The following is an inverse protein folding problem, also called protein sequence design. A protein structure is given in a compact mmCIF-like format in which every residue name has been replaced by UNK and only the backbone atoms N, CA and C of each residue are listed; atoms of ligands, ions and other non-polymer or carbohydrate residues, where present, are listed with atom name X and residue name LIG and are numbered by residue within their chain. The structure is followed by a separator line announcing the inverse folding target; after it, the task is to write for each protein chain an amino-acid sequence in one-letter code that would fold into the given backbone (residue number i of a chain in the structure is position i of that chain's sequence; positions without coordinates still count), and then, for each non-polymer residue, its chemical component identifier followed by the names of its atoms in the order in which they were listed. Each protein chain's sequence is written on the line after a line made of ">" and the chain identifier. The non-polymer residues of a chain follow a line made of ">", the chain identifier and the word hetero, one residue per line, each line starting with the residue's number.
data_IF_488421881252
#
_entry.id   IF_488421881252
#
_cell.length_a   1.000
_cell.length_b   1.000
_cell.length_c   1.000
_cell.angle_alpha   90.00
_cell.angle_beta   90.00
_cell.angle_gamma   90.00
#
_symmetry.space_group_name_H-M   'P 1'
#
loop_
_entity.id
_entity.type
_entity.pdbx_description
1 polymer ?
#
# COMPACT_ATOMS: atom_id res chain seq x y z
N UNK A 1 26.31 23.37 -2.08
CA UNK A 1 25.67 22.71 -3.05
C UNK A 1 25.18 23.05 -3.37
N UNK A 2 25.14 22.82 -3.33
CA UNK A 2 24.07 22.65 -3.84
C UNK A 2 23.69 23.21 -4.27
N UNK A 3 24.37 23.82 -4.07
CA UNK A 3 23.54 23.60 -4.86
C UNK A 3 22.52 23.90 -4.83
N UNK A 4 22.61 23.29 -4.67
CA UNK A 4 22.15 22.46 -5.06
C UNK A 4 20.89 22.40 -4.10
N UNK A 5 19.52 23.13 -4.77
CA UNK A 5 18.58 23.60 -3.71
C UNK A 5 17.88 22.89 -3.83
N UNK A 6 17.43 21.97 -2.45
CA UNK A 6 15.85 21.32 -2.88
C UNK A 6 15.12 22.03 -2.51
N UNK A 7 13.80 21.85 -3.23
CA UNK A 7 12.63 22.43 -2.85
C UNK A 7 11.73 21.53 -2.22
N UNK A 8 10.92 21.62 -1.36
CA UNK A 8 10.40 20.66 -0.71
C UNK A 8 8.66 19.92 -1.81
N UNK A 9 8.55 20.81 -2.84
CA UNK A 9 7.72 20.07 -3.76
C UNK A 9 8.50 19.47 -4.87
N UNK A 10 9.65 19.45 -5.03
CA UNK A 10 10.47 18.63 -6.15
C UNK A 10 11.26 17.74 -5.28
N UNK A 11 11.38 17.85 -4.08
CA UNK A 11 11.69 16.50 -3.42
C UNK A 11 10.93 15.40 -2.45
N UNK A 12 9.83 16.18 -2.74
CA UNK A 12 9.08 15.63 -1.41
C UNK A 12 9.77 16.28 -0.05
N UNK A 13 9.61 16.54 0.73
CA UNK A 13 10.36 17.41 1.93
C UNK A 13 9.20 17.70 2.80
N UNK A 14 8.62 16.87 3.85
CA UNK A 14 8.10 17.77 4.67
C UNK A 14 8.10 18.26 5.95
N UNK A 15 8.05 19.17 6.24
CA UNK A 15 8.09 19.94 7.64
C UNK A 15 7.31 19.67 8.59
N UNK A 16 7.83 19.16 9.66
CA UNK A 16 7.31 18.38 11.29
C UNK A 16 7.76 19.57 12.53
N UNK A 17 7.37 20.36 12.18
CA UNK A 17 8.35 21.53 13.63
C UNK A 17 9.60 21.81 12.54
N UNK A 18 10.72 21.46 13.24
CA UNK A 18 11.62 21.80 12.26
C UNK A 18 12.55 20.52 12.31
N UNK A 19 11.78 19.76 11.96
CA UNK A 19 12.68 18.48 11.04
C UNK A 19 11.66 18.39 10.24
N UNK A 20 12.16 18.09 8.89
CA UNK A 20 12.19 17.99 7.67
C UNK A 20 12.01 16.64 7.03
N UNK A 21 10.71 15.81 6.63
CA UNK A 21 10.77 14.28 5.92
C UNK A 21 10.93 14.44 4.93
N UNK A 22 11.86 13.54 3.85
CA UNK A 22 11.72 13.06 2.71
C UNK A 22 10.18 12.57 1.85
N UNK A 23 9.99 12.77 0.55
CA UNK A 23 8.82 11.67 0.34
C UNK A 23 9.02 10.35 0.37
N UNK A 24 10.33 10.03 0.03
CA UNK A 24 10.77 8.63 -0.15
C UNK A 24 10.35 7.80 1.52
N UNK A 25 10.60 8.64 2.43
CA UNK A 25 10.72 8.26 3.78
C UNK A 25 8.98 8.48 4.26
N UNK A 26 8.37 9.17 3.91
CA UNK A 26 6.81 9.02 3.64
C UNK A 26 6.43 7.72 2.90
N UNK A 27 6.35 7.32 1.64
CA UNK A 27 6.28 6.55 0.91
C UNK A 27 6.72 4.81 1.89
N UNK A 28 7.51 5.11 2.31
CA UNK A 28 7.77 3.65 3.05
C UNK A 28 7.30 3.70 4.27
N UNK A 29 6.96 4.88 5.37
CA UNK A 29 6.03 4.88 5.97
C UNK A 29 4.35 4.07 5.91
N UNK A 30 4.49 4.41 4.73
CA UNK A 30 2.79 4.34 4.05
C UNK A 30 3.08 2.60 3.77
N UNK A 31 3.87 2.16 2.97
CA UNK A 31 3.91 0.81 2.32
C UNK A 31 5.78 0.00 2.27
N UNK A 32 6.04 0.48 3.13
CA UNK A 32 7.15 -0.14 3.41
C UNK A 32 7.57 -1.11 4.24
N UNK A 33 6.70 -1.87 4.30
CA UNK A 33 6.22 -3.12 5.16
C UNK A 33 6.61 -4.11 4.43
N UNK A 34 6.77 -5.44 4.99
CA UNK A 34 7.42 -6.39 3.88
C UNK A 34 5.83 -7.05 3.16
N UNK A 35 5.21 -6.43 3.49
CA UNK A 35 3.90 -7.53 3.01
C UNK A 35 3.06 -6.61 2.08
N UNK A 36 3.16 -4.94 2.61
CA UNK A 36 2.49 -4.25 1.82
C UNK A 36 2.22 -4.26 0.49
N UNK A 37 3.10 -3.85 -0.51
CA UNK A 37 3.45 -4.46 -2.00
C UNK A 37 2.26 -5.46 -2.23
N UNK A 38 3.31 -6.57 -1.65
CA UNK A 38 2.65 -7.73 -2.12
C UNK A 38 0.80 -7.60 -1.90
N UNK A 39 0.31 -7.42 -0.57
CA UNK A 39 -1.30 -6.88 -0.46
C UNK A 39 -1.71 -6.28 -1.76
N UNK A 40 -1.08 -5.13 -2.13
CA UNK A 40 -1.44 -4.10 -2.82
C UNK A 40 -1.65 -5.08 -4.18
N UNK A 41 -0.58 -5.80 -4.39
CA UNK A 41 -0.13 -6.24 -5.95
C UNK A 41 -1.65 -7.80 -6.09
N UNK A 42 -1.75 -8.57 -4.78
CA UNK A 42 -3.19 -9.46 -4.98
C UNK A 42 -3.82 -8.74 -4.89
N UNK A 43 -4.53 -7.58 -4.77
CA UNK A 43 -6.05 -7.14 -4.67
C UNK A 43 -6.14 -6.60 -6.42
N UNK A 44 -4.60 -6.31 -6.70
CA UNK A 44 -4.86 -5.67 -7.86
C UNK A 44 -4.96 -6.31 -8.89
N UNK A 45 -4.67 -8.16 -8.57
CA UNK A 45 -4.93 -9.01 -9.63
C UNK A 45 -6.08 -9.62 -9.91
N UNK A 46 -6.68 -9.03 -8.98
CA UNK A 46 -8.39 -9.65 -8.68
C UNK A 46 -9.37 -8.40 -8.99
N UNK A 47 -8.95 -7.67 -10.51
CA UNK A 47 -9.20 -6.20 -10.29
C UNK A 47 -9.72 -5.82 -9.90
N UNK A 48 -9.20 -5.51 -8.78
CA UNK A 48 -9.05 -4.37 -7.62
C UNK A 48 -9.98 -4.83 -6.44
N UNK A 49 -10.37 -5.53 -6.56
CA UNK A 49 -11.04 -6.13 -5.12
C UNK A 49 -11.38 -7.47 -4.53
N UNK A 50 -11.16 -7.75 -3.20
CA UNK A 50 -10.64 -9.33 -3.37
C UNK A 50 -11.47 -9.43 -1.55
N UNK A 51 -11.52 -10.56 -1.30
CA UNK A 51 -12.11 -10.93 0.07
C UNK A 51 -10.67 -11.44 0.87
N UNK A 52 -10.64 -11.16 2.20
CA UNK A 52 -9.59 -11.66 3.03
C UNK A 52 -8.68 -12.76 2.66
N UNK A 53 -9.47 -13.49 2.82
CA UNK A 53 -8.79 -15.25 2.43
C UNK A 53 -8.37 -15.67 1.53
N UNK A 54 -8.86 -14.67 0.07
CA UNK A 54 -8.01 -14.47 -1.28
C UNK A 54 -6.53 -14.20 -1.31
N UNK A 55 -6.36 -13.03 -0.57
CA UNK A 55 -5.56 -12.60 -0.32
C UNK A 55 -4.36 -13.24 0.76
N UNK A 56 -4.84 -14.15 2.26
CA UNK A 56 -4.09 -15.57 2.45
C UNK A 56 -3.74 -16.13 1.20
N UNK A 57 -4.83 -16.73 0.28
CA UNK A 57 -4.03 -17.73 -0.71
C UNK A 57 -3.16 -17.26 -1.70
N UNK A 58 -3.12 -15.97 -1.90
CA UNK A 58 -2.18 -15.26 -2.76
C UNK A 58 -0.42 -15.26 -1.85
N UNK A 59 -0.89 -15.08 -0.98
CA UNK A 59 0.49 -15.02 -0.03
C UNK A 59 0.47 -15.87 0.87
N UNK A 60 1.56 -16.87 0.59
CA UNK A 60 1.64 -17.92 1.63
C UNK A 60 2.33 -17.74 2.60
N UNK A 61 3.07 -17.16 2.71
CA UNK A 61 3.89 -16.65 3.65
C UNK A 61 2.91 -15.67 4.98
N UNK A 62 2.37 -15.65 4.59
CA UNK A 62 1.33 -14.83 5.46
C UNK A 62 0.70 -15.09 6.48
N UNK A 63 0.45 -14.60 7.37
CA UNK A 63 -0.75 -15.05 8.42
C UNK A 63 -1.44 -14.52 9.03
N UNK A 64 -2.88 -14.85 9.13
CA UNK A 64 -3.86 -14.14 9.52
C UNK A 64 -3.99 -12.94 10.16
N UNK A 65 -2.83 -12.73 11.22
CA UNK A 65 -2.85 -12.13 12.24
C UNK A 65 -2.40 -10.51 11.61
N UNK A 66 -0.84 -10.86 10.81
CA UNK A 66 -0.06 -10.03 10.25
C UNK A 66 -0.96 -9.34 9.28
N UNK A 67 -1.77 -9.90 8.19
CA UNK A 67 -2.98 -9.35 7.27
C UNK A 67 -3.90 -8.32 7.61
N UNK A 68 -4.39 -8.80 8.78
CA UNK A 68 -5.37 -8.10 9.19
C UNK A 68 -4.60 -6.51 9.66
N UNK A 69 -3.44 -6.77 10.23
CA UNK A 69 -3.09 -5.61 10.91
C UNK A 69 -2.37 -4.35 9.67
N UNK A 70 -1.28 -5.33 8.59
CA UNK A 70 -1.24 -4.41 7.16
C UNK A 70 -2.46 -3.76 6.81
N UNK A 71 -3.73 -4.42 6.80
CA UNK A 71 -4.96 -3.60 6.10
C UNK A 71 -5.25 -3.14 6.42
N UNK A 72 -5.48 -2.70 7.93
CA UNK A 72 -5.57 -2.15 9.05
C UNK A 72 -5.13 -0.52 8.93
N UNK A 73 -3.67 -0.48 8.70
CA UNK A 73 -2.83 0.50 7.82
C UNK A 73 -2.92 0.79 6.67
N UNK A 74 -2.98 0.06 5.68
CA UNK A 74 -2.88 0.81 4.31
C UNK A 74 -4.79 1.27 4.37
N UNK A 75 -5.59 0.73 5.14
CA UNK A 75 -6.56 1.83 4.87
C UNK A 75 -6.85 2.99 5.82
N UNK A 76 -5.71 3.01 6.30
CA UNK A 76 -5.68 4.27 7.48
C UNK A 76 -5.11 5.70 6.55
N UNK A 77 -4.08 4.64 5.77
CA UNK A 77 -2.99 5.18 4.54
C UNK A 77 -4.27 5.53 3.64
N UNK A 78 -5.40 5.44 3.56
CA UNK A 78 -6.17 5.59 2.25
C UNK A 78 -6.10 5.23 0.81
N UNK A 79 -5.02 3.74 0.87
CA UNK A 79 -4.52 3.08 -0.03
C UNK A 79 -5.62 1.67 -0.53
N UNK A 80 -6.30 1.72 0.61
CA UNK A 80 -7.35 0.51 0.15
C UNK A 80 -8.62 1.05 0.93
N UNK A 81 -9.57 0.57 0.63
CA UNK A 81 -11.36 1.03 1.19
C UNK A 81 -11.33 -0.41 1.64
N UNK A 82 -12.43 -0.64 2.87
CA UNK A 82 -12.70 -1.84 3.20
C UNK A 82 -14.58 -1.74 3.01
N UNK A 83 -15.24 -3.02 2.90
CA UNK A 83 -16.41 -3.24 1.90
C UNK A 83 -17.21 -3.98 3.31
N UNK A 84 -18.48 -4.59 3.41
CA UNK A 84 -18.84 -5.65 3.87
C UNK A 84 -19.86 -5.89 2.53
N UNK A 85 -19.76 -7.47 1.99
CA UNK A 85 -20.77 -8.22 1.19
C UNK A 85 -21.70 -8.57 2.41
N UNK A 86 -23.23 -7.75 1.89
CA UNK A 86 -24.44 -8.55 2.80
C UNK A 86 -24.54 -9.49 2.55
N UNK A 87 -24.87 -10.80 3.17
CA UNK A 87 -25.39 -11.99 2.72
C UNK A 87 -25.26 -13.18 4.17
N UNK A 88 -25.28 -14.28 3.70
CA UNK A 88 -25.08 -15.16 4.76
C UNK A 88 -23.78 -16.30 4.83
N UNK A 89 -22.68 -16.45 5.13
CA UNK A 89 -22.49 -14.98 6.08
C UNK A 89 -21.89 -14.02 5.67
N UNK A 90 -21.84 -12.61 6.17
CA UNK A 90 -21.27 -11.47 6.41
C UNK A 90 -20.04 -11.59 5.84
N UNK A 91 -19.66 -11.33 4.35
CA UNK A 91 -18.19 -11.04 4.37
C UNK A 91 -17.48 -9.83 4.19
N UNK A 92 -16.47 -9.67 4.17
CA UNK A 92 -15.46 -9.00 4.00
C UNK A 92 -14.41 -8.73 2.39
N UNK A 93 -14.76 -7.33 2.03
CA UNK A 93 -13.84 -7.17 0.71
C UNK A 93 -13.11 -6.04 0.86
N UNK A 94 -12.19 -6.14 0.32
CA UNK A 94 -11.16 -5.15 0.31
C UNK A 94 -10.90 -4.42 -1.30
N UNK A 95 -10.79 -2.82 -1.81
CA UNK A 95 -10.35 -2.59 -2.85
C UNK A 95 -9.71 -1.56 -2.78
N UNK A 96 -9.09 -1.57 -3.92
CA UNK A 96 -8.06 -0.15 -3.96
C UNK A 96 -8.44 0.76 -4.18
N UNK A 97 -7.71 1.93 -3.45
CA UNK A 97 -8.52 3.66 -3.95
C UNK A 97 -7.84 3.68 -5.23
N UNK A 98 -7.97 5.22 -5.58
CA UNK A 98 -7.54 5.36 -6.86
C UNK A 98 -5.85 5.79 -6.14
N UNK A 99 -5.45 6.22 -5.01
CA UNK A 99 -4.29 6.32 -5.00
C UNK A 99 -3.58 5.17 -4.88
N UNK A 100 -4.10 3.97 -4.09
CA UNK A 100 -3.77 3.21 -3.95
C UNK A 100 -3.56 2.25 -5.46
N UNK A 101 -4.35 2.31 -6.18
CA UNK A 101 -4.25 2.28 -7.93
C UNK A 101 -2.93 2.42 -8.55
N UNK A 102 -2.28 4.14 -7.82
CA UNK A 102 -1.15 4.28 -8.15
C UNK A 102 0.34 3.18 -8.16
N UNK A 103 0.66 2.41 -7.09
CA UNK A 103 0.96 1.79 -6.75
C UNK A 103 1.09 0.51 -8.31
N UNK A 104 -0.06 0.31 -8.57
CA UNK A 104 0.21 -0.71 -9.90
C UNK A 104 1.60 -0.58 -10.51
N UNK A 105 1.83 0.61 -10.95
CA UNK A 105 2.88 0.83 -12.37
C UNK A 105 4.27 0.76 -11.74
N UNK A 106 4.43 1.11 -10.30
CA UNK A 106 5.60 0.85 -9.32
C UNK A 106 5.97 -0.49 -8.81
N UNK A 107 4.91 -1.02 -8.49
CA UNK A 107 5.03 -2.38 -8.37
C UNK A 107 5.50 -3.18 -9.34
N UNK A 108 5.02 -2.98 -10.61
CA UNK A 108 5.25 -3.54 -12.00
C UNK A 108 6.71 -2.67 -12.60
N UNK A 109 7.30 -1.88 -12.14
CA UNK A 109 8.49 -1.52 -12.17
C UNK A 109 9.66 -2.18 -11.21
N UNK A 110 8.86 -2.68 -9.93
CA UNK A 110 9.95 -3.54 -9.26
C UNK A 110 10.18 -4.82 -9.41
N UNK A 111 8.62 -5.16 -10.24
CA UNK A 111 9.11 -6.71 -11.11
C UNK A 111 10.42 -6.50 -11.86
N UNK A 112 10.16 -5.75 -12.77
CA UNK A 112 11.03 -5.29 -13.89
C UNK A 112 12.94 -5.48 -13.65
N UNK A 113 12.85 -4.52 -12.48
CA UNK A 113 13.83 -4.42 -11.68
C UNK A 113 14.63 -5.57 -11.34
N UNK A 114 14.00 -6.45 -10.83
CA UNK A 114 14.74 -7.58 -10.34
C UNK A 114 15.18 -8.65 -11.42
N UNK A 115 14.88 -8.67 -12.79
CA UNK A 115 14.76 -9.21 -13.86
C UNK A 115 16.08 -9.18 -14.70
#
# INVERSE_FOLDING_TARGET
>A
MLKFKVKEKDYGFYTMGIKKINDLEVALDQVGKKFDLLIVDSIARHKGRIGFNQILKDITSLNPRTLSTRLKDLEKNKLITKGLIIGTPVKTEYALTPKGKKLIPIIKELKAWVN
#
